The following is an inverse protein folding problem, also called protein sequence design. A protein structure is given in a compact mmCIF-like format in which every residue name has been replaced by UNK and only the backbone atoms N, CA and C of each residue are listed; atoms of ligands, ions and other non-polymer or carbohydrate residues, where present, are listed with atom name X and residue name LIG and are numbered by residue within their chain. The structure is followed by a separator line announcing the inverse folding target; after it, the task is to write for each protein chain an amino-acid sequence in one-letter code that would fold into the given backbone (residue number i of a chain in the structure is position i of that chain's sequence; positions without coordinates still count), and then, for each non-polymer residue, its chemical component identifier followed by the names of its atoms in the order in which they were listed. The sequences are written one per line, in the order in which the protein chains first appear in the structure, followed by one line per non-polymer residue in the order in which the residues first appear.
data_IF_657505609357
#
_entry.id   IF_657505609357
#
_cell.length_a   1.000
_cell.length_b   1.000
_cell.length_c   1.000
_cell.angle_alpha   90.00
_cell.angle_beta   90.00
_cell.angle_gamma   90.00
#
_symmetry.space_group_name_H-M   'P 1'
#
loop_
_entity.id
_entity.type
_entity.pdbx_description
1 polymer ?
#
# COMPACT_ATOMS: atom_id res chain seq x y z
N UNK A 1 -4.16 -11.61 12.03
CA UNK A 1 -5.29 -11.30 10.56
C UNK A 1 -6.49 -11.12 10.45
N UNK A 2 -7.13 -11.62 10.86
CA UNK A 2 -8.76 -11.99 11.38
C UNK A 2 -9.05 -10.72 12.40
N UNK A 3 -8.23 -10.15 13.03
CA UNK A 3 -8.99 -9.18 14.08
C UNK A 3 -8.86 -7.74 13.38
N UNK A 4 -8.14 -7.45 12.78
CA UNK A 4 -7.76 -6.37 11.70
C UNK A 4 -8.45 -6.07 10.66
N UNK A 5 -8.99 -7.26 9.84
CA UNK A 5 -10.23 -7.15 9.29
C UNK A 5 -11.49 -7.13 10.01
N UNK A 6 -11.52 -7.83 11.31
CA UNK A 6 -13.19 -7.70 11.65
C UNK A 6 -13.15 -5.93 12.27
N UNK A 7 -11.91 -5.10 12.51
CA UNK A 7 -12.20 -4.04 13.09
C UNK A 7 -12.43 -3.11 11.68
N UNK A 8 -11.10 -3.01 10.82
CA UNK A 8 -11.37 -2.66 9.43
C UNK A 8 -12.69 -2.33 9.05
N UNK A 9 -13.55 -3.41 9.17
CA UNK A 9 -15.01 -3.65 8.78
C UNK A 9 -16.44 -2.62 9.62
N UNK A 10 -15.94 -2.82 10.75
CA UNK A 10 -16.71 -2.27 11.79
C UNK A 10 -16.37 -0.73 11.72
N UNK A 11 -15.09 -0.30 11.50
CA UNK A 11 -14.80 0.97 11.05
C UNK A 11 -15.79 1.45 9.73
N UNK A 12 -15.66 0.79 8.48
CA UNK A 12 -16.95 1.06 7.32
C UNK A 12 -18.18 1.09 7.83
N UNK A 13 -18.56 -0.12 8.53
CA UNK A 13 -20.20 0.19 9.10
C UNK A 13 -20.47 1.36 9.69
N UNK A 14 -19.27 2.06 10.52
CA UNK A 14 -19.66 2.88 11.31
C UNK A 14 -19.55 4.24 10.59
N UNK A 15 -18.98 4.16 9.45
CA UNK A 15 -18.44 5.56 9.08
C UNK A 15 -19.70 5.92 7.52
N UNK A 16 -20.37 4.65 7.01
CA UNK A 16 -20.84 4.47 5.67
C UNK A 16 -22.26 3.93 6.04
N UNK A 17 -22.33 3.11 7.18
CA UNK A 17 -23.75 2.54 7.55
C UNK A 17 -24.46 3.38 8.34
N UNK A 18 -24.39 3.61 9.22
CA UNK A 18 -24.75 4.64 10.24
C UNK A 18 -25.41 5.89 9.46
N UNK A 19 -24.50 6.71 8.52
CA UNK A 19 -25.44 7.72 7.79
C UNK A 19 -26.43 7.21 6.24
N UNK A 20 -25.83 6.27 5.96
CA UNK A 20 -27.24 5.07 5.44
C UNK A 20 -28.45 5.37 5.99
N UNK A 21 -28.17 4.32 6.67
CA UNK A 21 -29.38 4.03 7.95
C UNK A 21 -30.20 5.66 8.19
N UNK A 22 -29.60 6.14 8.86
CA UNK A 22 -29.76 7.39 9.13
C UNK A 22 -31.09 8.60 8.09
N UNK A 23 -30.31 8.34 7.12
CA UNK A 23 -31.23 8.56 5.68
C UNK A 23 -32.19 8.52 5.15
N UNK A 24 -32.46 6.50 5.52
CA UNK A 24 -33.26 5.91 5.50
C UNK A 24 -34.56 6.05 6.49
N UNK A 25 -34.19 5.98 7.30
CA UNK A 25 -35.00 6.40 8.67
C UNK A 25 -35.87 8.36 8.20
N UNK A 26 -35.25 8.80 8.14
CA UNK A 26 -35.91 9.77 7.65
C UNK A 26 -36.64 9.93 6.53
N UNK A 27 -36.14 9.18 5.54
CA UNK A 27 -37.29 9.31 4.28
C UNK A 27 -38.26 8.57 4.27
N UNK A 28 -38.21 7.19 4.91
CA UNK A 28 -39.23 6.29 5.34
C UNK A 28 -40.31 6.70 6.37
N UNK A 29 -39.93 6.56 7.84
CA UNK A 29 -39.97 7.03 8.84
C UNK A 29 -40.59 8.58 9.22
N UNK A 30 -40.27 9.63 8.20
CA UNK A 30 -40.38 11.10 8.88
C UNK A 30 -39.91 11.37 9.95
N UNK A 31 -38.50 10.55 9.85
CA UNK A 31 -37.65 11.25 11.21
C UNK A 31 -37.19 12.35 10.96
N UNK A 32 -36.73 13.12 12.27
CA UNK A 32 -36.68 14.65 12.18
C UNK A 32 -34.45 14.68 11.44
N UNK A 33 -35.30 15.19 10.20
CA UNK A 33 -33.75 15.64 9.81
C UNK A 33 -32.98 16.34 10.15
N UNK A 34 -32.76 16.98 11.41
CA UNK A 34 -31.60 17.39 12.20
C UNK A 34 -31.28 16.67 12.98
N UNK A 35 -31.97 16.25 13.76
CA UNK A 35 -31.62 14.80 14.83
C UNK A 35 -30.76 13.99 13.77
N UNK A 36 -30.98 13.34 12.61
CA UNK A 36 -30.74 12.48 11.47
C UNK A 36 -29.24 13.14 11.30
N UNK A 37 -29.18 14.56 10.97
CA UNK A 37 -28.30 14.89 10.08
C UNK A 37 -26.78 15.14 11.39
N UNK A 38 -27.62 15.36 12.68
CA UNK A 38 -26.46 15.63 13.96
C UNK A 38 -25.77 14.30 13.98
N UNK A 39 -26.90 13.11 13.89
CA UNK A 39 -25.98 11.69 14.21
C UNK A 39 -24.92 11.07 13.13
N UNK A 40 -25.47 11.37 11.90
CA UNK A 40 -24.78 11.37 10.91
C UNK A 40 -23.05 11.97 11.15
N UNK A 41 -23.21 13.18 11.32
CA UNK A 41 -21.94 13.81 11.10
C UNK A 41 -21.11 13.50 12.34
N UNK A 42 -21.26 13.45 13.71
CA UNK A 42 -20.78 12.20 14.55
C UNK A 42 -19.95 11.07 14.56
N UNK A 43 -21.51 10.35 13.83
CA UNK A 43 -20.65 8.72 13.03
C UNK A 43 -19.67 9.18 12.26
N UNK A 44 -19.20 10.18 11.48
CA UNK A 44 -18.31 10.24 10.36
C UNK A 44 -17.08 10.89 10.83
N UNK A 45 -17.29 11.56 12.16
CA UNK A 45 -16.14 11.59 13.06
C UNK A 45 -15.22 11.23 14.17
N UNK A 46 -16.38 10.32 14.48
CA UNK A 46 -15.98 8.83 15.10
C UNK A 46 -15.41 7.76 14.25
N UNK A 47 -15.49 7.88 12.75
CA UNK A 47 -15.01 6.58 12.61
C UNK A 47 -13.71 7.29 11.69
N UNK A 48 -13.45 8.33 11.58
CA UNK A 48 -12.40 9.37 10.86
C UNK A 48 -11.19 9.15 11.99
N UNK A 49 -11.74 9.63 13.54
CA UNK A 49 -10.71 9.07 14.72
C UNK A 49 -10.13 7.83 14.76
N UNK A 50 -10.89 7.01 14.48
CA UNK A 50 -10.51 5.65 15.02
C UNK A 50 -10.13 4.94 13.42
N UNK A 51 -10.24 4.91 12.41
CA UNK A 51 -9.34 4.60 11.21
C UNK A 51 -7.97 5.74 11.14
N UNK A 52 -8.11 6.79 12.17
CA UNK A 52 -6.33 7.61 11.79
C UNK A 52 -5.32 6.68 13.28
N UNK A 53 -6.29 6.40 14.20
CA UNK A 53 -5.87 5.76 15.77
C UNK A 53 -5.27 4.07 14.97
N UNK A 54 -6.30 3.87 14.50
CA UNK A 54 -5.90 2.29 13.68
C UNK A 54 -4.76 1.87 12.92
N UNK A 55 -4.70 3.58 12.07
CA UNK A 55 -3.38 3.01 11.06
C UNK A 55 -2.26 3.46 12.41
N UNK A 56 -2.09 4.65 13.12
CA UNK A 56 -1.14 4.92 14.16
C UNK A 56 -0.58 3.38 14.48
N UNK A 57 -1.53 2.61 15.87
CA UNK A 57 -1.47 1.61 16.06
C UNK A 57 -0.92 0.36 15.07
N UNK A 58 -1.66 0.62 14.41
CA UNK A 58 -1.68 -0.37 13.29
C UNK A 58 0.08 -0.50 12.76
N UNK A 59 0.76 0.64 12.77
CA UNK A 59 1.86 0.94 11.82
C UNK A 59 2.64 1.07 13.05
N UNK A 60 2.49 1.16 14.45
CA UNK A 60 3.68 0.41 15.22
C UNK A 60 3.69 -1.47 15.37
N UNK A 61 3.01 -1.69 14.53
CA UNK A 61 2.56 -3.18 14.69
C UNK A 61 3.65 -3.51 12.90
N UNK A 62 3.92 -2.72 12.07
CA UNK A 62 4.82 -3.15 11.52
C UNK A 62 6.27 -3.02 12.02
N UNK A 63 7.16 -4.43 12.63
CA UNK A 63 8.47 -4.05 12.93
C UNK A 63 9.21 -3.87 11.55
N UNK A 64 9.35 -2.61 11.10
CA UNK A 64 10.60 -2.53 10.01
C UNK A 64 11.98 -3.25 9.93
N UNK A 65 11.83 -4.56 11.31
CA UNK A 65 12.93 -5.43 11.59
C UNK A 65 12.45 -7.46 11.49
N UNK A 66 11.50 -6.80 11.27
CA UNK A 66 11.16 -8.83 11.12
C UNK A 66 11.21 -9.19 9.73
N UNK A 67 12.47 -9.12 8.28
CA UNK A 67 12.50 -9.58 7.70
C UNK A 67 13.04 -10.97 7.94
N UNK A 68 12.61 -11.74 7.26
CA UNK A 68 13.07 -12.98 8.17
C UNK A 68 14.06 -13.28 7.16
N UNK A 69 15.25 -14.33 8.23
CA UNK A 69 16.19 -14.55 7.86
C UNK A 69 16.38 -14.66 6.68
N UNK A 70 15.30 -15.89 6.01
CA UNK A 70 15.08 -16.31 4.68
C UNK A 70 15.33 -15.22 3.62
N UNK A 71 14.56 -14.53 4.07
CA UNK A 71 14.27 -13.44 2.77
C UNK A 71 15.44 -12.31 2.76
N UNK A 72 16.11 -11.98 4.28
CA UNK A 72 17.43 -11.35 4.22
C UNK A 72 18.32 -12.00 3.13
N UNK A 73 18.77 -13.31 3.10
CA UNK A 73 19.41 -14.69 2.26
C UNK A 73 18.67 -14.27 0.50
N UNK A 74 17.17 -14.10 0.49
CA UNK A 74 17.01 -14.08 -1.17
C UNK A 74 17.41 -12.34 -1.62
N UNK A 75 17.44 -11.75 -0.81
CA UNK A 75 17.71 -10.48 -0.90
C UNK A 75 19.11 -10.69 -1.09
N UNK A 76 20.32 -10.97 -0.59
CA UNK A 76 21.64 -11.07 -1.05
C UNK A 76 21.81 -11.71 -2.11
N UNK A 77 21.21 -12.82 -2.07
CA UNK A 77 21.78 -13.76 -3.22
C UNK A 77 20.69 -12.46 -4.51
N UNK A 78 19.79 -12.03 -4.41
CA UNK A 78 19.42 -11.18 -6.13
C UNK A 78 20.21 -9.91 -6.03
N UNK A 79 20.89 -9.72 -4.79
CA UNK A 79 22.13 -8.75 -5.06
C UNK A 79 23.53 -8.74 -5.26
N UNK A 80 23.42 -10.14 -5.42
CA UNK A 80 24.92 -11.03 -6.15
C UNK A 80 24.84 -10.97 -7.15
N UNK A 81 23.27 -11.54 -7.87
CA UNK A 81 23.06 -11.83 -9.43
C UNK A 81 22.74 -10.31 -9.85
N UNK A 82 22.48 -9.63 -9.10
CA UNK A 82 22.15 -8.19 -10.11
C UNK A 82 23.92 -7.60 -10.18
N UNK A 83 24.82 -7.73 -9.51
CA UNK A 83 25.92 -7.02 -9.91
C UNK A 83 26.93 -8.50 -10.66
N UNK A 84 26.85 -9.49 -10.88
CA UNK A 84 27.05 -10.46 -11.81
C UNK A 84 26.52 -10.11 -12.96
N UNK A 85 25.24 -9.89 -13.34
CA UNK A 85 24.90 -9.00 -14.84
C UNK A 85 25.06 -8.26 -15.14
N UNK A 86 25.59 -6.86 -13.89
CA UNK A 86 25.67 -5.96 -14.43
C UNK A 86 27.42 -6.01 -15.06
N UNK A 87 28.39 -6.84 -14.07
CA UNK A 87 29.42 -7.21 -15.21
C UNK A 87 29.54 -7.90 -16.27
N UNK A 88 28.09 -8.81 -16.46
CA UNK A 88 28.42 -9.44 -18.10
C UNK A 88 27.94 -8.27 -18.92
N UNK A 89 26.92 -7.33 -18.33
CA UNK A 89 26.98 -6.39 -19.38
C UNK A 89 27.84 -5.70 -19.85
N UNK A 90 28.85 -5.29 -18.94
CA UNK A 90 30.10 -4.23 -19.37
C UNK A 90 30.87 -5.18 -20.39
N UNK A 91 31.02 -6.48 -20.12
CA UNK A 91 31.85 -7.33 -20.88
C UNK A 91 30.93 -6.98 -22.53
N UNK A 92 29.71 -7.46 -22.23
CA UNK A 92 28.82 -7.10 -24.07
C UNK A 92 29.21 -5.67 -24.72
N UNK A 93 28.95 -4.69 -23.66
CA UNK A 93 29.56 -3.28 -24.10
C UNK A 93 30.94 -2.98 -24.57
N UNK A 94 31.56 -3.87 -24.37
CA UNK A 94 33.31 -3.44 -24.62
C UNK A 94 33.38 -4.20 -26.34
N UNK A 95 32.49 -5.45 -26.05
CA UNK A 95 32.50 -6.41 -27.74
C UNK A 95 31.62 -5.69 -28.78
N UNK A 96 30.66 -4.83 -28.28
CA UNK A 96 30.31 -3.83 -29.03
C UNK A 96 30.40 -3.06 -29.47
N UNK A 97 31.53 -2.43 -28.71
CA UNK A 97 33.02 -1.00 -29.20
C UNK A 97 33.68 -1.48 -30.22
N UNK A 98 34.06 -2.82 -29.79
CA UNK A 98 35.22 -3.65 -30.73
C UNK A 98 34.58 -3.93 -32.59
N UNK A 99 32.97 -4.30 -32.46
CA UNK A 99 32.42 -4.26 -33.24
C UNK A 99 32.78 -3.11 -34.14
N UNK A 100 31.69 -1.91 -33.69
CA UNK A 100 31.83 -0.70 -33.87
C UNK A 100 32.94 -0.24 -34.47
N UNK A 101 34.46 -0.62 -33.49
CA UNK A 101 35.33 0.07 -34.10
C UNK A 101 35.97 -0.01 -35.59
N UNK A 102 35.57 -1.68 -35.57
CA UNK A 102 36.02 -2.46 -36.85
C UNK A 102 35.42 -2.29 -37.87
N UNK A 103 34.16 -1.82 -37.67
CA UNK A 103 33.38 -1.45 -39.10
C UNK A 103 33.31 -0.10 -38.95
N UNK A 104 34.08 0.96 -38.31
CA UNK A 104 34.75 2.45 -38.85
C UNK A 104 36.24 2.05 -39.70
N UNK A 105 36.89 1.19 -39.02
CA UNK A 105 37.97 1.13 -40.06
C UNK A 105 37.91 0.35 -41.33
N UNK A 106 36.83 -0.24 -41.83
CA UNK A 106 36.31 -0.88 -42.92
C UNK A 106 35.80 -0.40 -43.63
N UNK A 107 35.44 1.42 -43.19
CA UNK A 107 34.62 2.32 -44.21
C UNK A 107 35.83 3.72 -44.34
N UNK A 108 36.89 3.30 -43.69
CA UNK A 108 38.05 4.67 -44.45
C UNK A 108 38.39 3.34 -45.42
#
# INVERSE_FOLDING_TARGET
MRSSVLAALSVILMGFGVPAISIYFTVYHNFNFIVAGIIASLAIIVAGILAVLGIAIGSEELPADSIKPSEKAKLNMLRAHQRATLEELDDIIEVLKEIRDMLKAAQE
#
